data_IF_974381942011
#
_entry.id   IF_974381942011
#
_cell.length_a   1.000
_cell.length_b   1.000
_cell.length_c   1.000
_cell.angle_alpha   90.00
_cell.angle_beta   90.00
_cell.angle_gamma   90.00
#
_symmetry.space_group_name_H-M   'P 1'
#
loop_
_entity.id
_entity.type
_entity.pdbx_description
1 polymer ?
#
# COMPACT_ATOMS: atom_id res chain seq x y z
N UNK A 1 -23.00 12.77 38.71
CA UNK A 1 -23.07 11.16 38.62
C UNK A 1 -23.79 11.05 38.35
N UNK A 2 -23.45 9.54 37.67
CA UNK A 2 -24.59 8.42 37.28
C UNK A 2 -24.61 7.51 38.52
N UNK A 3 -25.63 6.24 38.71
CA UNK A 3 -25.48 5.47 37.93
C UNK A 3 -27.09 4.68 37.41
N UNK A 4 -27.44 4.06 36.44
CA UNK A 4 -26.75 2.76 36.22
C UNK A 4 -27.36 1.15 36.84
N UNK A 5 -28.28 0.74 36.53
CA UNK A 5 -28.64 -0.84 36.83
C UNK A 5 -29.65 -1.25 37.84
N UNK A 6 -30.40 -2.27 37.02
CA UNK A 6 -31.21 -3.45 38.10
C UNK A 6 -32.11 -3.41 37.21
N UNK A 7 -32.02 -4.77 36.20
CA UNK A 7 -31.61 -6.06 35.60
C UNK A 7 -32.83 -6.37 36.49
N UNK A 8 -34.06 -7.24 35.28
CA UNK A 8 -34.77 -8.81 35.64
C UNK A 8 -35.88 -8.84 36.08
N UNK A 9 -37.31 -8.94 35.86
CA UNK A 9 -38.26 -9.93 36.22
C UNK A 9 -38.76 -10.52 34.75
N UNK A 10 -39.08 -11.65 34.53
CA UNK A 10 -39.41 -12.58 34.17
C UNK A 10 -40.62 -12.94 32.97
N UNK A 11 -40.22 -13.28 31.79
CA UNK A 11 -40.57 -14.92 31.04
C UNK A 11 -41.30 -14.63 29.89
N UNK A 12 -41.15 -14.96 28.96
CA UNK A 12 -41.73 -15.77 27.64
C UNK A 12 -42.15 -17.02 28.14
N UNK A 13 -42.81 -17.42 27.65
CA UNK A 13 -44.09 -17.47 26.22
C UNK A 13 -44.82 -17.99 26.61
N UNK A 14 -45.80 -17.62 25.30
CA UNK A 14 -46.71 -18.28 24.64
C UNK A 14 -47.72 -17.82 23.36
N UNK A 15 -47.24 -18.13 22.34
CA UNK A 15 -48.76 -17.65 21.14
C UNK A 15 -49.81 -17.39 21.42
N UNK A 16 -50.37 -16.59 20.96
CA UNK A 16 -51.85 -16.58 20.14
C UNK A 16 -51.65 -15.47 18.92
N UNK A 17 -52.04 -15.88 18.15
CA UNK A 17 -51.86 -15.38 16.39
C UNK A 17 -52.86 -13.52 16.57
N UNK A 18 -52.68 -13.25 15.24
CA UNK A 18 -53.35 -12.10 14.91
C UNK A 18 -53.20 -12.21 13.63
N UNK A 19 -54.54 -12.21 12.90
CA UNK A 19 -55.24 -11.87 11.72
C UNK A 19 -54.20 -11.26 10.54
N UNK A 20 -53.82 -11.50 9.69
CA UNK A 20 -53.29 -10.42 8.41
C UNK A 20 -54.68 -9.56 7.80
N UNK A 21 -54.57 -8.25 7.81
CA UNK A 21 -55.60 -7.26 6.91
C UNK A 21 -55.47 -7.31 5.44
N UNK A 22 -56.66 -8.21 5.15
CA UNK A 22 -56.88 -7.78 3.59
C UNK A 22 -57.39 -6.95 2.92
N UNK A 23 -57.07 -6.18 2.42
CA UNK A 23 -57.27 -5.24 1.20
C UNK A 23 -57.27 -5.78 -0.43
N UNK A 24 -58.31 -6.35 -0.69
CA UNK A 24 -58.35 -6.78 -2.05
C UNK A 24 -58.34 -5.33 -3.10
N UNK A 25 -57.75 -5.27 -3.89
CA UNK A 25 -58.09 -4.90 -5.43
C UNK A 25 -57.37 -5.60 -6.63
N UNK A 26 -57.21 -6.40 -7.27
CA UNK A 26 -57.82 -6.49 -9.08
C UNK A 26 -56.07 -6.79 -9.26
N UNK A 27 -56.38 -8.11 -9.11
CA UNK A 27 -55.57 -9.25 -10.23
C UNK A 27 -54.53 -9.26 -11.53
N UNK A 28 -54.02 -10.27 -12.20
CA UNK A 28 -52.45 -9.76 -13.17
C UNK A 28 -53.07 -10.01 -14.73
N UNK A 29 -51.99 -9.09 -15.11
CA UNK A 29 -52.08 -9.69 -16.75
C UNK A 29 -50.85 -10.37 -16.94
N UNK A 30 -50.63 -10.90 -17.17
CA UNK A 30 -49.23 -12.02 -18.93
C UNK A 30 -49.59 -12.07 -19.33
N UNK A 31 -48.99 -11.86 -20.97
CA UNK A 31 -49.06 -12.22 -21.86
C UNK A 31 -47.95 -11.68 -22.95
N UNK A 32 -46.56 -12.02 -23.29
CA UNK A 32 -46.62 -12.24 -24.42
C UNK A 32 -45.03 -11.57 -25.16
N UNK A 33 -44.29 -11.96 -25.77
CA UNK A 33 -42.91 -11.79 -26.24
C UNK A 33 -42.87 -10.80 -27.68
N UNK A 34 -42.29 -9.38 -27.65
CA UNK A 34 -41.81 -8.93 -29.22
C UNK A 34 -40.37 -8.01 -28.57
N UNK A 35 -39.77 -8.59 -29.79
CA UNK A 35 -38.74 -7.59 -29.78
C UNK A 35 -38.64 -6.40 -30.43
N UNK A 36 -37.26 -5.54 -29.45
CA UNK A 36 -36.84 -3.95 -30.28
C UNK A 36 -36.82 -3.27 -28.72
N UNK A 37 -35.15 -2.96 -28.76
CA UNK A 37 -34.66 -2.32 -27.90
C UNK A 37 -34.33 -0.79 -28.53
N UNK A 38 -35.51 0.17 -27.89
CA UNK A 38 -35.08 1.26 -28.76
C UNK A 38 -33.64 1.96 -27.65
N UNK A 39 -33.17 1.99 -28.71
CA UNK A 39 -31.40 2.79 -27.97
C UNK A 39 -31.68 3.78 -26.81
N UNK A 40 -31.58 3.77 -25.61
CA UNK A 40 -32.18 4.42 -24.69
C UNK A 40 -30.70 5.80 -25.24
N UNK A 41 -31.23 7.29 -25.44
CA UNK A 41 -30.86 8.18 -25.29
C UNK A 41 -29.28 8.60 -24.98
N UNK A 42 -28.79 8.43 -25.27
CA UNK A 42 -27.23 8.46 -24.82
C UNK A 42 -27.25 9.96 -25.45
N UNK A 43 -27.06 10.77 -24.30
CA UNK A 43 -26.76 12.45 -24.39
C UNK A 43 -24.99 12.57 -25.06
N UNK A 44 -24.94 12.19 -25.87
CA UNK A 44 -23.42 12.26 -26.84
C UNK A 44 -22.84 13.66 -26.11
N UNK A 45 -22.37 14.28 -25.10
CA UNK A 45 -21.56 15.36 -25.25
C UNK A 45 -20.81 15.58 -26.35
N UNK A 46 -20.44 16.88 -26.79
CA UNK A 46 -19.70 17.43 -27.20
C UNK A 46 -18.22 17.13 -26.77
N UNK A 47 -17.36 16.56 -27.79
CA UNK A 47 -16.19 16.18 -27.08
C UNK A 47 -15.50 17.60 -26.95
N UNK A 48 -15.07 18.03 -25.78
CA UNK A 48 -15.06 19.14 -25.07
C UNK A 48 -14.34 19.97 -26.27
N UNK A 49 -14.12 21.73 -25.51
CA UNK A 49 -13.66 22.60 -26.32
C UNK A 49 -12.47 22.53 -26.89
N UNK A 50 -11.48 21.99 -26.82
CA UNK A 50 -10.19 21.59 -27.34
C UNK A 50 -10.60 20.56 -28.73
N UNK A 51 -11.71 19.26 -28.47
CA UNK A 51 -11.80 18.45 -29.96
C UNK A 51 -12.53 19.18 -31.12
N UNK A 52 -13.07 20.10 -30.34
CA UNK A 52 -13.92 21.12 -31.59
C UNK A 52 -12.94 22.50 -31.56
N UNK A 53 -11.97 22.48 -31.25
CA UNK A 53 -10.75 23.46 -31.72
C UNK A 53 -9.97 22.79 -32.57
N UNK A 54 -10.02 21.87 -32.56
CA UNK A 54 -8.87 21.03 -33.16
C UNK A 54 -9.38 20.79 -34.95
N UNK A 55 -10.57 20.35 -34.55
CA UNK A 55 -11.58 20.17 -35.67
C UNK A 55 -11.77 20.66 -36.74
N UNK A 56 -11.70 21.93 -36.15
CA UNK A 56 -11.90 23.14 -36.86
C UNK A 56 -10.92 23.67 -37.44
N UNK A 57 -9.67 23.98 -36.83
CA UNK A 57 -7.89 23.85 -37.48
C UNK A 57 -8.20 22.62 -38.23
N UNK A 58 -8.26 21.68 -38.57
CA UNK A 58 -7.73 20.86 -39.64
C UNK A 58 -8.95 21.23 -40.77
N UNK A 59 -10.26 21.47 -40.48
CA UNK A 59 -10.71 22.08 -41.62
C UNK A 59 -10.35 23.38 -42.27
N UNK A 60 -9.59 24.04 -41.67
CA UNK A 60 -9.61 25.06 -42.18
C UNK A 60 -7.52 25.17 -42.66
N UNK A 61 -7.14 23.83 -43.03
CA UNK A 61 -5.92 23.86 -43.25
C UNK A 61 -4.82 24.27 -42.78
N UNK A 62 -4.95 24.13 -41.66
CA UNK A 62 -3.91 24.56 -40.28
C UNK A 62 -3.06 23.04 -40.31
N UNK A 63 -1.91 22.60 -40.74
CA UNK A 63 -1.05 21.89 -40.14
C UNK A 63 -0.75 22.07 -38.56
N UNK A 64 -1.19 21.17 -37.21
CA UNK A 64 -0.38 21.59 -36.32
C UNK A 64 0.97 21.65 -36.23
N UNK A 65 1.57 22.91 -35.59
CA UNK A 65 2.85 22.60 -35.48
C UNK A 65 3.57 22.36 -34.45
N UNK A 66 5.04 21.23 -34.64
CA UNK A 66 5.40 20.64 -33.56
C UNK A 66 5.50 21.12 -32.33
N UNK A 67 5.40 22.26 -31.68
CA UNK A 67 4.87 23.10 -30.41
C UNK A 67 3.51 22.70 -29.87
N UNK A 68 2.71 22.50 -30.56
CA UNK A 68 1.31 22.19 -30.52
C UNK A 68 0.73 20.81 -30.06
N UNK A 69 1.41 19.78 -30.80
CA UNK A 69 1.04 18.68 -30.33
C UNK A 69 2.36 18.11 -28.68
N UNK A 70 2.97 19.10 -28.29
CA UNK A 70 4.02 18.95 -26.89
C UNK A 70 2.60 19.39 -26.15
N UNK A 71 1.96 20.10 -26.20
CA UNK A 71 1.18 21.03 -24.87
C UNK A 71 -0.62 20.12 -24.95
N UNK A 72 -0.50 19.17 -26.07
CA UNK A 72 -1.61 18.27 -26.12
C UNK A 72 -1.01 16.88 -25.27
N UNK A 73 0.22 16.28 -25.48
CA UNK A 73 0.29 15.37 -24.43
C UNK A 73 0.54 16.03 -22.74
N UNK A 74 0.59 17.17 -22.51
CA UNK A 74 0.41 17.76 -21.36
C UNK A 74 -1.17 17.26 -20.28
N UNK A 75 -1.78 18.17 -21.41
CA UNK A 75 -3.52 18.09 -21.18
C UNK A 75 -4.15 16.90 -21.20
N UNK A 76 -3.20 15.87 -21.81
CA UNK A 76 -4.11 14.21 -21.97
C UNK A 76 -3.96 13.57 -20.71
N UNK A 77 -3.21 14.38 -19.95
CA UNK A 77 -3.19 13.62 -18.44
C UNK A 77 -3.67 13.46 -17.40
N UNK A 78 -4.45 14.80 -17.70
CA UNK A 78 -5.05 15.52 -16.62
C UNK A 78 -6.33 15.65 -16.10
N UNK A 79 -7.61 14.55 -17.69
CA UNK A 79 -8.34 13.95 -17.36
C UNK A 79 -8.50 12.74 -16.98
N UNK A 80 -8.24 12.20 -16.70
CA UNK A 80 -8.23 10.75 -15.68
C UNK A 80 -7.89 10.47 -14.92
N UNK A 81 -8.30 11.35 -13.76
CA UNK A 81 -8.80 11.54 -11.99
C UNK A 81 -10.55 11.30 -12.16
N UNK A 82 -10.35 10.05 -11.73
CA UNK A 82 -12.04 9.75 -11.00
C UNK A 82 -12.00 10.28 -9.36
N UNK A 83 -13.24 10.32 -9.04
CA UNK A 83 -13.88 11.08 -7.89
C UNK A 83 -12.52 11.26 -6.97
N UNK A 84 -12.39 12.46 -6.48
CA UNK A 84 -11.25 12.69 -5.14
C UNK A 84 -10.92 11.97 -4.24
N UNK A 85 -10.22 10.98 -4.23
CA UNK A 85 -10.22 10.27 -2.74
C UNK A 85 -9.64 11.74 -2.15
N UNK A 86 -9.80 11.20 -0.50
CA UNK A 86 -9.15 12.20 0.35
C UNK A 86 -8.12 12.93 0.14
N UNK A 87 -7.90 14.32 0.90
CA UNK A 87 -7.07 15.22 0.30
C UNK A 87 -5.73 14.40 0.99
N UNK A 88 -5.05 14.58 0.01
CA UNK A 88 -3.74 14.34 -0.30
C UNK A 88 -2.83 15.34 0.30
N UNK A 89 -2.42 14.90 1.79
CA UNK A 89 -1.54 15.99 2.26
C UNK A 89 -0.65 16.70 1.77
N UNK A 90 -0.96 18.14 1.35
CA UNK A 90 0.29 18.90 0.92
C UNK A 90 2.01 19.22 1.55
N UNK A 91 2.07 17.55 1.65
CA UNK A 91 3.38 17.53 1.93
C UNK A 91 4.13 18.49 1.20
N UNK A 92 5.23 19.48 1.47
CA UNK A 92 5.98 20.32 0.74
C UNK A 92 6.88 19.42 0.36
N UNK A 93 6.83 19.24 -0.77
CA UNK A 93 7.62 17.83 -1.62
C UNK A 93 9.40 18.44 -1.86
N UNK A 94 9.41 18.96 -0.36
CA UNK A 94 11.16 18.41 0.24
C UNK A 94 11.16 17.10 0.65
N UNK A 95 12.55 16.95 0.82
CA UNK A 95 13.29 15.36 1.52
C UNK A 95 13.17 16.18 3.04
N UNK A 96 12.74 15.35 3.94
CA UNK A 96 13.16 15.40 5.31
C UNK A 96 14.72 15.57 5.45
N UNK A 97 14.99 17.17 6.51
CA UNK A 97 15.72 17.30 6.19
C UNK A 97 16.71 16.87 7.91
N UNK A 98 17.30 15.80 8.24
CA UNK A 98 17.48 15.79 9.75
C UNK A 98 18.34 16.54 9.67
N UNK A 99 18.46 17.25 11.12
CA UNK A 99 19.52 18.39 11.86
C UNK A 99 20.70 17.60 11.56
N UNK A 100 21.89 18.11 12.13
CA UNK A 100 23.46 17.74 12.06
C UNK A 100 23.13 17.04 13.11
N UNK A 101 22.36 17.71 14.75
CA UNK A 101 22.52 16.92 15.84
C UNK A 101 22.12 16.26 15.80
N UNK A 102 21.18 15.65 15.15
CA UNK A 102 20.21 14.57 15.09
C UNK A 102 20.73 13.00 14.18
N UNK A 103 21.75 13.73 13.63
CA UNK A 103 22.68 12.69 12.36
C UNK A 103 22.83 11.22 13.35
N UNK A 104 22.87 10.26 12.68
CA UNK A 104 23.29 9.07 13.34
C UNK A 104 22.42 8.59 14.95
N UNK A 105 21.25 9.55 15.40
CA UNK A 105 20.98 9.51 16.71
C UNK A 105 19.34 8.57 16.27
N UNK A 106 18.91 7.20 16.72
CA UNK A 106 17.67 7.16 17.19
C UNK A 106 16.82 7.80 17.63
N UNK A 107 15.79 8.61 17.27
CA UNK A 107 14.57 9.67 18.16
C UNK A 107 13.96 8.59 18.72
N UNK A 108 13.82 7.49 18.88
CA UNK A 108 12.68 6.61 19.36
C UNK A 108 13.35 6.37 21.08
N UNK A 109 15.00 5.72 20.51
CA UNK A 109 15.94 5.51 21.93
C UNK A 109 15.99 7.43 22.91
N UNK A 110 15.89 8.32 21.97
CA UNK A 110 16.46 9.54 22.80
C UNK A 110 15.00 10.23 23.54
N UNK A 111 13.70 9.51 23.04
CA UNK A 111 12.60 9.79 23.88
C UNK A 111 12.14 9.02 24.65
N UNK A 112 13.21 7.57 24.86
CA UNK A 112 12.54 6.27 25.70
C UNK A 112 11.73 6.08 25.23
N UNK A 113 11.20 5.60 23.83
CA UNK A 113 9.78 4.93 23.66
C UNK A 113 10.06 3.81 22.70
N UNK A 114 9.40 2.64 22.10
CA UNK A 114 9.76 2.11 21.13
C UNK A 114 9.20 2.18 19.72
N UNK A 115 10.10 1.79 18.73
CA UNK A 115 9.88 2.23 17.37
C UNK A 115 7.92 1.70 16.95
N UNK A 116 7.52 2.23 16.95
CA UNK A 116 6.28 1.81 16.73
C UNK A 116 4.92 2.81 17.76
N UNK A 117 5.56 3.68 18.61
CA UNK A 117 4.70 4.29 20.04
C UNK A 117 3.57 4.69 19.36
N UNK A 118 2.24 4.99 19.69
CA UNK A 118 1.36 5.79 19.79
C UNK A 118 1.78 7.04 19.56
N UNK A 119 1.04 8.10 18.92
CA UNK A 119 1.04 9.40 18.89
C UNK A 119 0.99 10.05 20.07
N UNK A 120 -0.33 9.35 21.15
CA UNK A 120 -0.38 9.94 23.17
C UNK A 120 1.16 9.39 23.78
N UNK A 121 1.75 8.26 23.34
CA UNK A 121 2.85 7.98 24.04
C UNK A 121 3.63 8.97 23.33
N UNK A 122 4.30 8.94 22.19
CA UNK A 122 5.61 10.20 21.75
C UNK A 122 4.76 11.48 23.32
N UNK A 123 3.92 11.78 22.85
CA UNK A 123 3.09 13.02 23.54
C UNK A 123 3.30 13.14 25.07
N UNK A 124 3.52 11.96 25.60
CA UNK A 124 3.64 11.43 27.02
C UNK A 124 4.96 11.40 27.07
N UNK A 125 5.72 11.30 26.63
CA UNK A 125 7.40 11.24 27.08
C UNK A 125 7.96 12.64 26.77
N UNK A 126 7.60 13.00 25.50
CA UNK A 126 8.24 14.37 25.73
C UNK A 126 8.09 15.40 26.87
N UNK A 127 6.30 15.45 27.34
CA UNK A 127 6.13 15.99 28.37
C UNK A 127 6.52 15.57 30.19
N UNK A 128 6.97 14.28 29.94
CA UNK A 128 7.98 13.49 31.01
C UNK A 128 9.02 14.20 30.83
N UNK A 129 10.01 14.37 29.68
CA UNK A 129 11.29 15.00 29.25
C UNK A 129 11.43 16.24 29.47
N UNK A 130 10.40 17.10 28.92
CA UNK A 130 10.44 18.98 29.23
C UNK A 130 10.56 19.23 30.82
N UNK A 131 9.95 17.99 31.29
CA UNK A 131 9.41 18.04 32.93
C UNK A 131 11.14 18.03 33.48
N UNK A 132 11.96 17.29 33.26
CA UNK A 132 12.72 17.13 33.54
C UNK A 132 13.73 18.11 33.33
N UNK A 133 14.41 18.39 32.16
CA UNK A 133 15.05 19.10 31.30
C UNK A 133 14.65 21.03 31.38
N UNK A 134 13.67 21.02 32.62
CA UNK A 134 13.26 22.34 32.25
C UNK A 134 14.31 23.44 32.79
N UNK A 135 15.08 24.50 32.11
CA UNK A 135 15.92 25.07 33.01
C UNK A 135 15.91 25.80 34.30
N UNK A 136 14.28 26.09 34.73
CA UNK A 136 14.15 26.13 36.14
C UNK A 136 14.56 25.15 37.40
N UNK A 137 14.53 24.00 36.74
CA UNK A 137 15.12 23.09 37.95
C UNK A 137 16.37 22.51 37.24
N UNK A 138 17.53 23.55 36.39
CA UNK A 138 19.07 23.19 35.96
C UNK A 138 19.54 24.32 36.65
N UNK A 139 19.04 25.03 37.33
CA UNK A 139 19.65 26.60 38.23
C UNK A 139 20.21 25.91 39.01
N UNK A 140 19.88 24.86 39.65
CA UNK A 140 20.73 24.45 41.02
C UNK A 140 21.88 23.50 40.34
N UNK A 141 22.03 23.15 39.56
CA UNK A 141 23.37 21.95 38.50
C UNK A 141 24.64 22.86 38.15
N UNK A 142 26.11 22.09 38.23
CA UNK A 142 26.91 22.41 37.66
C UNK A 142 26.78 22.58 36.28
N UNK A 143 27.52 23.99 36.34
CA UNK A 143 27.18 24.37 34.62
C UNK A 143 27.68 23.76 33.75
N UNK A 144 28.29 22.49 33.36
CA UNK A 144 28.59 21.66 32.78
C UNK A 144 27.45 20.29 32.74
N UNK A 145 27.38 20.16 33.47
CA UNK A 145 25.91 20.04 33.88
C UNK A 145 24.61 20.26 33.06
N UNK A 146 24.42 21.25 32.76
CA UNK A 146 23.24 22.23 32.70
C UNK A 146 23.48 22.21 31.46
N UNK A 147 24.78 22.36 30.57
CA UNK A 147 24.75 22.54 29.11
C UNK A 147 24.09 21.63 28.85
N UNK A 148 25.07 20.07 28.96
CA UNK A 148 24.75 18.73 28.85
C UNK A 148 22.71 18.62 28.61
N UNK A 149 22.59 19.30 29.23
CA UNK A 149 21.10 18.59 29.89
C UNK A 149 20.06 19.73 28.63
N UNK A 150 20.81 20.79 28.31
CA UNK A 150 20.32 22.05 27.64
C UNK A 150 20.56 21.36 26.00
N UNK A 151 21.44 21.17 25.84
CA UNK A 151 21.91 20.04 24.31
C UNK A 151 20.98 18.99 24.20
N UNK A 152 20.84 18.13 24.92
CA UNK A 152 19.77 17.12 25.15
C UNK A 152 18.29 17.59 24.84
N UNK A 153 18.26 18.80 25.82
CA UNK A 153 16.52 18.95 25.42
C UNK A 153 16.54 19.50 24.34
N UNK A 154 17.20 20.34 23.47
CA UNK A 154 17.26 21.40 21.88
C UNK A 154 17.33 19.55 21.38
N UNK A 155 17.89 18.73 21.48
CA UNK A 155 17.46 17.48 20.56
C UNK A 155 16.40 16.68 20.87
N UNK A 156 15.98 16.61 21.86
CA UNK A 156 14.64 15.94 22.35
C UNK A 156 13.24 16.99 21.52
N UNK A 157 13.09 18.10 21.99
CA UNK A 157 12.59 18.94 21.02
C UNK A 157 12.35 19.08 19.54
N UNK A 158 13.56 19.05 18.44
CA UNK A 158 13.27 18.52 17.28
C UNK A 158 13.08 16.74 17.43
N UNK A 159 13.26 16.13 18.00
CA UNK A 159 13.01 14.71 17.97
C UNK A 159 10.96 14.71 17.94
N UNK A 160 10.55 15.52 18.33
CA UNK A 160 9.49 15.53 19.12
C UNK A 160 8.52 16.32 18.03
N UNK A 161 9.15 16.83 17.25
CA UNK A 161 8.89 18.27 16.17
C UNK A 161 8.66 16.83 14.78
N UNK A 162 9.91 16.41 14.65
CA UNK A 162 9.79 15.28 13.63
C UNK A 162 8.66 14.07 14.19
N UNK A 163 8.83 13.48 14.78
CA UNK A 163 7.66 12.36 15.53
C UNK A 163 6.34 12.86 15.90
N UNK A 164 5.57 14.01 15.69
CA UNK A 164 4.57 14.33 15.88
C UNK A 164 4.09 14.46 15.39
N UNK A 165 4.56 15.16 13.61
CA UNK A 165 4.04 15.06 12.50
C UNK A 165 3.85 13.98 11.50
N UNK A 166 2.60 13.03 11.59
CA UNK A 166 3.16 12.22 10.52
C UNK A 166 3.44 11.27 9.24
N UNK A 167 3.29 12.63 8.34
CA UNK A 167 4.40 12.46 7.09
C UNK A 167 5.90 12.83 7.79
N UNK A 168 6.14 14.18 8.57
CA UNK A 168 7.75 13.15 8.85
C UNK A 168 8.13 12.64 9.90
N UNK A 169 7.17 11.76 10.43
CA UNK A 169 7.59 10.54 11.16
C UNK A 169 7.64 9.58 10.25
N UNK A 170 6.56 9.48 8.77
CA UNK A 170 6.98 8.71 7.85
C UNK A 170 8.03 8.74 6.98
N UNK A 171 8.37 9.63 7.17
CA UNK A 171 10.03 9.80 6.34
C UNK A 171 10.74 9.40 6.82
N UNK A 172 11.04 9.51 8.24
CA UNK A 172 12.01 9.38 9.13
C UNK A 172 12.06 7.94 9.30
N UNK A 173 11.06 7.10 9.51
CA UNK A 173 10.63 5.86 9.84
C UNK A 173 10.93 4.84 8.76
N UNK A 174 10.91 5.68 7.53
CA UNK A 174 11.75 4.85 5.81
C UNK A 174 13.21 5.05 5.51
N UNK A 175 13.60 6.22 6.36
CA UNK A 175 15.22 6.36 6.41
C UNK A 175 15.77 5.55 7.29
N UNK A 176 15.38 4.73 8.84
CA UNK A 176 15.94 3.72 9.30
C UNK A 176 16.14 3.00 8.96
N UNK A 177 17.32 1.81 9.25
CA UNK A 177 18.18 0.88 9.07
C UNK A 177 17.06 -0.10 8.69
N UNK A 178 17.15 -1.01 7.69
CA UNK A 178 15.66 -1.97 7.48
C UNK A 178 16.67 -3.29 6.83
N UNK A 179 16.41 -4.16 6.95
CA UNK A 179 17.06 -5.44 6.36
C UNK A 179 16.18 -5.81 5.52
N UNK A 180 16.58 -5.12 3.97
CA UNK A 180 16.20 -5.56 2.76
C UNK A 180 16.68 -6.71 1.91
N UNK A 181 17.72 -7.58 2.43
CA UNK A 181 18.00 -8.76 1.80
C UNK A 181 16.99 -10.10 1.47
N UNK A 182 16.97 -10.20 0.42
CA UNK A 182 16.33 -11.50 0.41
C UNK A 182 16.57 -13.13 0.93
N UNK A 183 15.81 -13.28 1.59
CA UNK A 183 16.19 -15.08 2.49
C UNK A 183 17.27 -15.72 1.73
N UNK A 184 18.38 -16.34 1.93
CA UNK A 184 18.59 -17.16 1.37
C UNK A 184 18.65 -18.68 1.83
N UNK A 185 17.59 -18.95 1.14
CA UNK A 185 16.85 -20.60 1.65
C UNK A 185 17.14 -21.31 0.73
N UNK A 186 17.76 -22.53 1.46
CA UNK A 186 18.05 -24.26 0.67
C UNK A 186 17.42 -25.24 1.48
N UNK A 187 16.26 -25.76 0.52
CA UNK A 187 15.88 -27.13 0.96
C UNK A 187 16.68 -27.95 2.03
N UNK A 188 17.57 -28.08 1.33
CA UNK A 188 18.15 -29.20 1.60
C UNK A 188 19.14 -29.06 3.06
N UNK A 189 18.86 -27.86 3.46
CA UNK A 189 19.59 -27.18 4.87
C UNK A 189 18.77 -27.98 5.96
N UNK A 190 17.28 -28.45 5.94
CA UNK A 190 16.58 -28.41 7.24
C UNK A 190 16.00 -27.58 7.56
N UNK A 191 16.52 -26.37 7.25
CA UNK A 191 15.45 -24.97 7.92
C UNK A 191 14.22 -25.22 7.15
N UNK A 192 13.48 -24.55 8.50
CA UNK A 192 11.90 -24.81 7.98
C UNK A 192 11.85 -23.48 7.11
N UNK A 193 10.88 -23.81 5.96
CA UNK A 193 10.21 -22.36 5.35
C UNK A 193 9.59 -21.32 5.56
N UNK A 194 8.40 -21.92 6.78
CA UNK A 194 7.80 -21.11 7.20
C UNK A 194 8.33 -19.89 8.50
N UNK A 195 9.22 -20.17 9.21
CA UNK A 195 10.28 -19.63 9.93
C UNK A 195 11.10 -18.73 9.11
N UNK A 196 11.50 -19.00 8.27
CA UNK A 196 12.28 -18.24 7.70
C UNK A 196 11.98 -16.95 6.52
N UNK A 197 10.98 -17.58 5.50
CA UNK A 197 9.57 -16.83 4.78
C UNK A 197 9.01 -16.07 5.53
N UNK A 198 8.43 -17.01 6.50
CA UNK A 198 7.64 -15.28 7.32
C UNK A 198 8.07 -14.46 8.62
N UNK A 199 9.11 -14.94 9.11
CA UNK A 199 9.74 -13.77 9.29
C UNK A 199 10.03 -12.37 8.55
N UNK A 200 10.51 -12.71 7.53
CA UNK A 200 11.03 -11.60 6.22
C UNK A 200 9.58 -11.10 5.72
N UNK A 201 8.33 -11.77 5.87
CA UNK A 201 7.29 -11.38 5.37
C UNK A 201 6.54 -10.51 6.52
N UNK A 202 6.81 -11.06 7.62
CA UNK A 202 5.94 -10.14 9.07
C UNK A 202 7.47 -8.72 9.21
N UNK A 203 8.44 -8.60 8.97
CA UNK A 203 8.94 -7.63 8.56
C UNK A 203 8.70 -6.49 7.81
N UNK A 204 8.08 -6.91 6.67
CA UNK A 204 8.17 -6.21 5.23
C UNK A 204 6.73 -5.60 5.64
N UNK A 205 5.50 -6.33 6.20
CA UNK A 205 4.69 -6.00 6.96
C UNK A 205 4.66 -4.74 7.75
N UNK A 206 5.12 -4.27 8.38
CA UNK A 206 5.58 -3.33 8.99
C UNK A 206 4.79 -2.12 7.65
N UNK A 207 5.60 -1.67 6.86
CA UNK A 207 5.40 -0.89 6.06
C UNK A 207 4.27 -1.13 5.09
N UNK A 208 3.31 -2.32 5.56
CA UNK A 208 1.94 -2.29 4.62
C UNK A 208 0.88 -1.23 4.50
N UNK A 209 0.27 -0.31 3.68
CA UNK A 209 -0.57 0.70 3.31
C UNK A 209 -2.01 -0.12 3.78
N UNK A 210 -2.04 -1.16 3.22
CA UNK A 210 -3.70 -1.94 3.22
C UNK A 210 -3.36 -3.20 4.78
N UNK A 211 -4.28 -3.40 5.64
CA UNK A 211 -3.76 -3.78 6.70
C UNK A 211 -5.84 -4.53 7.03
N UNK A 212 -6.26 -5.82 7.45
CA UNK A 212 -4.55 -6.59 8.03
C UNK A 212 -4.51 -7.43 7.55
N UNK A 213 -2.85 -7.37 7.56
CA UNK A 213 -1.98 -8.24 6.52
C UNK A 213 -2.09 -9.58 6.76
N UNK A 214 -2.23 -10.25 6.06
CA UNK A 214 -2.22 -11.94 5.55
C UNK A 214 -0.82 -12.48 6.71
N UNK A 215 -0.73 -13.74 7.30
CA UNK A 215 0.16 -14.42 7.67
C UNK A 215 0.88 -15.15 6.50
N UNK A 216 1.93 -15.75 6.34
CA UNK A 216 2.02 -17.04 5.68
C UNK A 216 1.13 -18.50 6.17
N UNK A 217 1.37 -18.27 6.98
CA UNK A 217 0.46 -19.63 7.59
C UNK A 217 1.22 -20.77 8.12
N UNK A 218 0.31 -21.79 7.73
CA UNK A 218 1.13 -23.71 7.88
C UNK A 218 1.31 -24.36 6.97
N UNK A 219 1.64 -25.54 7.16
CA UNK A 219 1.57 -26.67 6.12
C UNK A 219 -0.10 -26.64 5.86
N UNK A 220 -0.95 -26.81 6.97
CA UNK A 220 -2.49 -27.54 6.78
C UNK A 220 -3.32 -26.33 6.39
N UNK A 221 -2.38 -25.46 5.78
CA UNK A 221 -4.03 -24.22 5.61
C UNK A 221 -4.41 -24.65 4.11
N UNK A 222 -6.15 -24.14 4.37
CA UNK A 222 -6.60 -24.82 2.77
C UNK A 222 -5.78 -23.73 2.12
N UNK A 223 -5.79 -24.19 0.69
CA UNK A 223 -5.67 -23.81 -0.72
C UNK A 223 -6.23 -22.34 -1.09
N UNK A 224 -7.22 -21.78 -0.49
CA UNK A 224 -7.53 -20.34 -0.74
C UNK A 224 -7.01 -19.42 0.16
N UNK A 225 -6.55 -19.85 1.37
CA UNK A 225 -6.20 -19.07 2.39
C UNK A 225 -4.39 -18.63 1.82
N UNK A 226 -3.68 -19.72 1.36
CA UNK A 226 -2.64 -19.24 1.15
C UNK A 226 -2.44 -18.25 -0.07
N UNK A 227 -3.44 -18.54 -0.83
CA UNK A 227 -3.78 -17.85 -2.57
C UNK A 227 -4.09 -16.57 -2.52
N UNK A 228 -4.64 -16.40 -1.32
CA UNK A 228 -5.34 -14.95 -1.06
C UNK A 228 -3.67 -14.32 0.10
N UNK A 229 -3.33 -14.86 0.74
CA UNK A 229 -1.58 -14.27 0.85
C UNK A 229 -1.25 -13.91 -0.36
N UNK A 230 -0.51 -14.56 -0.98
CA UNK A 230 0.22 -14.37 -2.47
C UNK A 230 -0.28 -13.16 -3.22
N UNK A 231 -1.54 -13.31 -3.37
CA UNK A 231 -2.49 -12.16 -3.85
C UNK A 231 -2.26 -11.22 -3.45
N UNK A 232 -2.48 -10.96 -1.95
CA UNK A 232 -2.37 -9.74 -0.77
C UNK A 232 -0.88 -9.32 -1.56
N UNK A 233 0.24 -10.14 -1.61
CA UNK A 233 2.01 -9.61 -1.06
C UNK A 233 2.13 -9.36 -2.60
N UNK A 234 1.32 -9.92 -4.09
CA UNK A 234 1.79 -9.30 -5.21
C UNK A 234 1.20 -8.17 -5.75
N UNK A 235 -0.03 -7.82 -4.69
CA UNK A 235 -0.33 -6.74 -4.62
C UNK A 235 -0.06 -5.09 -3.71
N UNK A 236 1.54 -5.52 -3.15
CA UNK A 236 1.60 -5.12 -1.62
C UNK A 236 1.99 -3.61 -1.89
N UNK A 237 1.02 -2.32 -1.05
CA UNK A 237 1.64 -1.20 -1.33
C UNK A 237 2.51 -0.79 0.02
N UNK A 238 3.67 -0.39 -0.45
CA UNK A 238 4.40 0.41 1.13
C UNK A 238 4.17 1.84 1.07
N UNK A 239 3.72 1.98 1.89
CA UNK A 239 4.26 3.70 2.70
C UNK A 239 5.15 3.96 2.73
N UNK A 240 6.71 3.25 2.72
CA UNK A 240 7.71 4.09 2.47
C UNK A 240 8.02 5.06 1.43
N UNK A 241 8.68 6.24 2.15
CA UNK A 241 9.01 7.40 1.16
C UNK A 241 9.89 6.92 0.40
N UNK A 242 9.56 7.09 -0.97
CA UNK A 242 10.71 6.84 -2.34
C UNK A 242 11.87 7.71 -2.12
N UNK A 243 11.54 9.26 -1.94
CA UNK A 243 12.39 9.94 -1.74
C UNK A 243 13.57 9.83 -0.72
N UNK A 244 12.84 9.59 0.14
CA UNK A 244 13.79 8.98 1.67
C UNK A 244 14.87 7.88 1.29
N UNK A 245 14.13 6.58 0.59
CA UNK A 245 14.60 5.67 -0.01
C UNK A 245 15.94 5.78 -0.81
N UNK A 246 15.85 7.26 -1.76
CA UNK A 246 17.02 7.29 -2.79
C UNK A 246 17.74 8.16 -1.96
N UNK A 247 17.66 9.25 -1.28
CA UNK A 247 18.92 9.53 -0.61
C UNK A 247 19.05 8.55 0.45
N UNK A 248 19.04 8.05 0.88
CA UNK A 248 19.56 6.79 1.56
C UNK A 248 20.60 5.57 1.08
N UNK A 249 20.01 5.68 -0.37
CA UNK A 249 21.31 4.71 -1.66
C UNK A 249 22.64 5.77 -2.05
N UNK A 250 22.00 7.25 -1.53
CA UNK A 250 23.48 8.01 -1.77
C UNK A 250 22.92 8.51 -3.39
N UNK A 251 21.65 8.70 -3.92
CA UNK A 251 21.39 9.34 -4.54
C UNK A 251 20.90 10.91 -4.16
N UNK A 252 21.46 12.04 -5.14
CA UNK A 252 21.42 13.37 -4.90
C UNK A 252 19.90 13.90 -5.27
N UNK A 253 19.31 14.46 -4.24
CA UNK A 253 17.85 14.90 -3.95
C UNK A 253 17.49 16.20 -4.50
N UNK A 254 17.20 17.12 -5.57
CA UNK A 254 17.03 18.39 -5.22
C UNK A 254 16.88 18.99 -4.07
N UNK A 255 17.39 19.93 -3.61
CA UNK A 255 16.45 20.53 -2.40
C UNK A 255 16.00 21.80 -2.97
N UNK A 256 14.12 21.77 -2.95
CA UNK A 256 13.81 22.72 -3.40
C UNK A 256 13.91 24.27 -2.57
N UNK A 257 14.02 24.23 -1.60
CA UNK A 257 14.61 25.37 -0.59
C UNK A 257 15.87 26.05 -1.30
N UNK A 258 16.88 25.44 -2.39
CA UNK A 258 18.22 25.97 -2.54
C UNK A 258 17.79 26.80 -4.68
N UNK A 259 16.53 26.61 -4.83
CA UNK A 259 15.84 26.82 -6.05
C UNK A 259 15.83 28.71 -5.75
N UNK A 260 16.51 29.30 -6.90
CA UNK A 260 16.42 30.71 -7.49
C UNK A 260 15.09 31.50 -7.92
N UNK A 261 15.04 30.37 -8.54
CA UNK A 261 13.60 30.72 -9.10
C UNK A 261 12.44 30.09 -9.76
N UNK A 262 11.15 30.05 -9.65
CA UNK A 262 9.77 29.38 -9.93
C UNK A 262 10.68 28.40 -10.99
N UNK A 263 10.64 28.47 -12.56
CA UNK A 263 11.18 27.75 -13.25
C UNK A 263 12.02 26.44 -12.76
N UNK A 264 12.93 26.78 -12.15
CA UNK A 264 13.82 25.99 -11.41
C UNK A 264 13.10 24.93 -10.41
N UNK A 265 12.72 25.80 -9.67
CA UNK A 265 12.03 24.83 -8.63
C UNK A 265 10.99 23.89 -8.99
N UNK A 266 10.34 23.99 -10.24
CA UNK A 266 9.41 23.33 -11.55
C UNK A 266 10.51 22.13 -11.63
N UNK A 267 11.32 22.13 -12.39
CA UNK A 267 12.27 21.38 -12.54
C UNK A 267 13.23 20.55 -11.49
N UNK A 268 13.54 21.17 -10.52
CA UNK A 268 13.65 19.81 -9.00
C UNK A 268 12.57 19.28 -8.95
N UNK A 269 11.20 19.94 -8.85
CA UNK A 269 10.12 19.02 -8.55
C UNK A 269 10.29 17.46 -9.08
N UNK A 270 10.13 17.85 -10.66
CA UNK A 270 9.96 16.98 -11.35
C UNK A 270 11.01 16.06 -11.34
N UNK A 271 12.32 16.74 -11.57
CA UNK A 271 13.27 15.48 -11.02
C UNK A 271 13.28 14.78 -9.51
N UNK A 272 12.75 15.13 -8.84
CA UNK A 272 12.15 14.53 -7.15
C UNK A 272 11.53 13.63 -7.80
N UNK A 273 10.55 13.70 -8.92
CA UNK A 273 9.22 12.70 -8.73
C UNK A 273 9.65 12.00 -9.63
N UNK A 274 11.14 11.92 -10.94
CA UNK A 274 11.39 11.37 -11.36
C UNK A 274 12.58 10.20 -10.01
N UNK A 275 12.99 10.43 -9.65
CA UNK A 275 13.78 9.72 -8.39
C UNK A 275 12.52 8.84 -7.86
N UNK A 276 11.51 9.42 -7.17
CA UNK A 276 10.66 8.58 -6.59
C UNK A 276 10.18 7.53 -7.19
N UNK A 277 9.78 8.22 -8.59
CA UNK A 277 8.90 6.56 -9.48
C UNK A 277 9.79 6.52 -9.86
N UNK A 278 10.98 5.90 -9.67
CA UNK A 278 12.60 4.65 -10.23
C UNK A 278 12.45 3.80 -8.70
N UNK A 279 12.47 4.65 -7.32
CA UNK A 279 12.86 4.15 -6.20
C UNK A 279 11.24 3.53 -5.70
N UNK A 280 10.29 3.72 -6.23
CA UNK A 280 8.79 3.32 -6.15
C UNK A 280 8.98 2.09 -6.81
N UNK A 281 9.77 1.44 -7.97
CA UNK A 281 9.70 0.69 -8.81
C UNK A 281 10.05 -0.27 -8.62
N UNK A 282 11.67 0.27 -7.92
CA UNK A 282 12.48 -0.52 -7.01
C UNK A 282 12.06 -1.89 -6.10
N UNK A 283 11.72 -0.73 -5.28
CA UNK A 283 10.47 -1.50 -4.36
C UNK A 283 9.83 -2.25 -4.17
N UNK A 284 9.00 -2.30 -5.53
CA UNK A 284 8.12 -2.96 -5.61
C UNK A 284 8.61 -4.63 -7.03
N UNK A 285 9.47 -4.48 -7.03
CA UNK A 285 10.08 -5.30 -7.80
C UNK A 285 11.15 -5.83 -6.65
N UNK A 286 11.40 -5.57 -6.02
CA UNK A 286 12.15 -6.23 -4.56
C UNK A 286 11.63 -7.34 -3.89
N UNK A 287 9.76 -6.54 -3.93
CA UNK A 287 8.74 -7.34 -2.76
C UNK A 287 8.52 -8.45 -3.95
N UNK A 288 7.89 -8.22 -5.27
CA UNK A 288 8.01 -8.91 -6.01
C UNK A 288 8.56 -10.51 -6.33
N UNK A 289 10.10 -9.86 -6.28
CA UNK A 289 11.35 -10.93 -6.15
C UNK A 289 11.11 -11.66 -4.90
N UNK A 290 10.73 -11.19 -3.46
CA UNK A 290 10.46 -12.36 -2.42
C UNK A 290 9.82 -13.04 -2.38
N UNK A 291 8.36 -12.28 -3.39
CA UNK A 291 6.81 -13.28 -3.22
C UNK A 291 7.63 -14.53 -4.38
N UNK A 292 8.23 -14.22 -5.67
CA UNK A 292 8.37 -15.26 -6.98
C UNK A 292 9.27 -16.43 -5.81
N UNK A 293 10.32 -15.78 -4.97
CA UNK A 293 10.89 -16.73 -4.27
C UNK A 293 10.21 -17.58 -3.50
N UNK A 294 9.56 -17.14 -2.62
CA UNK A 294 8.15 -18.03 -1.97
C UNK A 294 7.72 -18.74 -2.47
N UNK A 295 7.42 -18.02 -3.61
CA UNK A 295 6.30 -19.02 -4.38
C UNK A 295 6.99 -20.24 -4.90
N UNK A 296 8.49 -20.57 -5.26
CA UNK A 296 8.92 -21.16 -5.71
C UNK A 296 9.66 -22.14 -4.86
N UNK A 297 9.40 -21.89 -3.42
CA UNK A 297 10.30 -22.61 -2.41
C UNK A 297 8.89 -23.23 -1.20
N UNK A 298 7.45 -22.84 -1.28
CA UNK A 298 6.56 -23.01 -0.81
C UNK A 298 6.11 -24.86 -0.80
N UNK A 299 6.20 -25.57 0.34
CA UNK A 299 5.79 -26.55 -0.04
C UNK A 299 4.05 -27.02 -0.37
N UNK A 300 3.27 -26.32 -0.48
CA UNK A 300 1.89 -26.44 -0.32
C UNK A 300 2.06 -26.19 -2.08
N UNK A 301 2.43 -25.02 -3.00
CA UNK A 301 2.30 -24.89 -3.65
C UNK A 301 2.97 -25.93 -4.74
N UNK A 302 4.53 -26.22 -4.51
CA UNK A 302 5.20 -27.48 -4.31
C UNK A 302 3.99 -28.84 -5.05
N UNK A 303 3.53 -28.91 -4.31
CA UNK A 303 2.47 -30.53 -4.38
C UNK A 303 1.37 -30.07 -4.91
N UNK A 304 0.57 -28.97 -5.02
CA UNK A 304 0.02 -28.77 -6.29
C UNK A 304 0.39 -28.84 -7.56
N UNK A 305 1.51 -27.97 -7.55
CA UNK A 305 2.36 -28.30 -8.99
C UNK A 305 2.58 -29.90 -9.53
N UNK A 306 2.76 -30.61 -8.66
CA UNK A 306 3.34 -31.77 -8.80
C UNK A 306 1.93 -32.53 -9.12
N UNK A 307 1.10 -32.45 -8.29
CA UNK A 307 -0.40 -33.38 -8.35
C UNK A 307 -0.99 -32.86 -9.86
N UNK A 308 -1.04 -31.76 -10.17
CA UNK A 308 -1.24 -31.18 -11.36
C UNK A 308 0.04 -31.75 -12.42
N UNK A 309 1.00 -31.94 -12.66
CA UNK A 309 1.74 -32.49 -13.32
C UNK A 309 1.40 -34.18 -13.58
N UNK A 310 1.36 -34.44 -12.28
CA UNK A 310 0.83 -36.42 -12.61
C UNK A 310 -0.39 -36.37 -13.37
N UNK A 311 -1.59 -35.19 -12.94
CA UNK A 311 -2.82 -35.29 -13.30
C UNK A 311 -3.13 -35.18 -15.13
N UNK A 312 -1.86 -34.60 -15.50
CA UNK A 312 -1.62 -34.07 -17.17
C UNK A 312 -0.95 -35.20 -17.55
N UNK A 313 -0.10 -35.75 -17.03
CA UNK A 313 0.75 -37.30 -17.52
C UNK A 313 -0.35 -37.92 -17.68
N UNK A 314 -1.15 -38.79 -16.84
CA UNK A 314 -2.12 -39.58 -16.44
C UNK A 314 -3.01 -39.78 -17.97
N UNK A 315 -3.62 -38.04 -17.86
CA UNK A 315 -4.87 -37.78 -18.72
C UNK A 315 -3.86 -38.37 -20.10
N UNK A 316 -2.83 -37.63 -20.44
CA UNK A 316 -1.77 -38.20 -21.71
C UNK A 316 -1.92 -39.51 -22.37
N UNK A 317 -1.39 -40.34 -20.68
CA UNK A 317 -1.15 -41.83 -21.25
C UNK A 317 -2.80 -42.43 -21.37
N UNK A 318 -3.72 -42.59 -20.82
CA UNK A 318 -5.06 -42.58 -21.32
C UNK A 318 -5.87 -42.71 -22.52
N UNK A 319 -5.02 -40.86 -23.13
CA UNK A 319 -5.52 -40.61 -24.41
C UNK A 319 -4.27 -41.57 -25.33
N UNK A 320 -3.22 -41.86 -25.14
CA UNK A 320 -2.60 -42.96 -25.94
C UNK A 320 -2.71 -44.15 -25.76
N UNK A 321 -3.25 -44.76 -24.60
CA UNK A 321 -3.65 -46.34 -24.95
C UNK A 321 -5.28 -46.23 -25.54
N UNK A 322 -6.21 -45.02 -25.37
CA UNK A 322 -7.14 -44.88 -26.15
C UNK A 322 -6.45 -44.89 -27.84
N UNK A 323 -5.51 -44.39 -28.41
CA UNK A 323 -5.23 -44.34 -29.32
C UNK A 323 -4.69 -45.65 -29.87
N UNK A 324 -3.77 -46.01 -29.60
CA UNK A 324 -3.34 -47.42 -29.53
C UNK A 324 -4.39 -48.43 -29.25
N UNK A 325 -5.25 -48.45 -28.88
CA UNK A 325 -6.58 -49.20 -28.93
C UNK A 325 -7.53 -49.36 -30.04
N UNK A 326 -7.75 -47.87 -30.55
CA UNK A 326 -8.36 -47.62 -31.78
C UNK A 326 -7.36 -47.83 -33.10
N UNK A 327 -6.11 -47.82 -32.95
CA UNK A 327 -5.59 -48.13 -34.09
C UNK A 327 -5.27 -50.49 -34.33
N UNK A 328 -5.20 -51.07 -33.19
CA UNK A 328 -5.38 -52.30 -32.65
C UNK A 328 -6.74 -52.78 -33.59
N UNK A 329 -7.74 -52.34 -33.27
CA UNK A 329 -9.43 -52.31 -33.51
C UNK A 329 -9.31 -52.08 -35.05
N UNK A 330 -8.53 -50.77 -35.47
CA UNK A 330 -8.85 -50.62 -37.35
C UNK A 330 -7.90 -51.95 -38.16
N UNK A 331 -6.74 -52.56 -37.56
CA UNK A 331 -6.17 -53.85 -38.03
C UNK A 331 -6.83 -55.10 -37.98
N UNK A 332 -7.32 -55.51 -37.06
CA UNK A 332 -8.52 -56.44 -36.94
C UNK A 332 -9.83 -56.46 -37.78
N UNK A 333 -10.23 -55.53 -38.35
CA UNK A 333 -11.43 -55.26 -38.96
C UNK A 333 -11.28 -55.21 -40.35
#
# INVERSE_FOLDING_TARGET
MAPKLLRALLDDPESVGLNEVVCACCAPAQVVAGGCTAAANYRCEAAGRSFAARFEATGQGQSPSESDQDQAAEEGEEYNKGPKGSKEDKSSGGYLKISELLKGVNLYNLMGISEGASQDEIKKAYRGLALTAHPDKQAAMEPDEAKKVQENFVKIQEAYELLSDQSKRKQYDSSLDFDESLPKFRPDSGQDFFQVFGEVFRRNARFSVKRPVPELGSLEDEPRAWKRFYDFWYGFQSWRDPVMLAQKAGEEICDLEEAECREERRWMMRENQRVARQYKQQERDRISKLVSLAESFDPRIQAEKEAKRLAREAEAARREEERTAAKRAKEEA
#
